data_IF_399458849488
#
_entry.id   IF_399458849488
#
_cell.length_a   1.000
_cell.length_b   1.000
_cell.length_c   1.000
_cell.angle_alpha   90.00
_cell.angle_beta   90.00
_cell.angle_gamma   90.00
#
_symmetry.space_group_name_H-M   'P 1'
#
loop_
_entity.id
_entity.type
_entity.pdbx_description
1 polymer ?
#
# COMPACT_ATOMS: atom_id res chain seq x y z
N UNK A 1 -40.61 39.52 -18.87
CA UNK A 1 -39.13 39.55 -19.21
C UNK A 1 -38.19 39.68 -18.02
N UNK A 2 -38.14 40.26 -16.48
CA UNK A 2 -37.37 40.10 -15.96
C UNK A 2 -37.01 38.87 -15.61
N UNK A 3 -37.52 38.04 -15.46
CA UNK A 3 -37.71 36.77 -14.64
C UNK A 3 -36.79 35.49 -15.62
N UNK A 4 -36.91 35.80 -17.07
CA UNK A 4 -36.16 35.19 -17.93
C UNK A 4 -35.08 34.91 -17.95
N UNK A 5 -34.85 36.24 -18.01
CA UNK A 5 -33.35 36.87 -17.90
C UNK A 5 -32.41 36.30 -17.31
N UNK A 6 -33.09 36.19 -15.67
CA UNK A 6 -32.14 35.52 -14.77
C UNK A 6 -31.67 34.03 -14.49
N UNK A 7 -32.83 33.38 -15.23
CA UNK A 7 -32.85 31.78 -15.15
C UNK A 7 -31.87 31.91 -16.81
N UNK A 8 -31.56 32.21 -17.44
CA UNK A 8 -30.48 32.12 -18.72
C UNK A 8 -29.03 32.77 -17.90
N UNK A 9 -28.98 33.40 -17.08
CA UNK A 9 -28.02 33.88 -16.11
C UNK A 9 -27.42 32.83 -15.80
N UNK A 10 -28.27 31.90 -15.21
CA UNK A 10 -27.72 30.79 -14.19
C UNK A 10 -27.47 29.84 -14.75
N UNK A 11 -28.38 29.99 -15.79
CA UNK A 11 -27.82 28.18 -16.80
C UNK A 11 -26.35 28.32 -17.44
N UNK A 12 -26.20 30.10 -17.66
CA UNK A 12 -24.99 30.58 -18.76
C UNK A 12 -23.71 30.27 -17.44
N UNK A 13 -24.17 30.49 -16.27
CA UNK A 13 -23.20 30.61 -15.07
C UNK A 13 -22.77 29.61 -14.86
N UNK A 14 -24.22 28.29 -14.32
CA UNK A 14 -23.59 27.18 -14.04
C UNK A 14 -22.74 26.29 -15.79
N UNK A 15 -23.04 26.50 -16.54
CA UNK A 15 -22.25 25.94 -18.07
C UNK A 15 -20.80 26.58 -17.93
N UNK A 16 -20.65 27.46 -17.67
CA UNK A 16 -18.98 28.15 -17.95
C UNK A 16 -18.58 27.72 -16.85
N UNK A 17 -18.96 27.41 -15.36
CA UNK A 17 -18.16 27.03 -14.44
C UNK A 17 -17.79 25.03 -15.08
N UNK A 18 -18.80 24.64 -15.26
CA UNK A 18 -18.60 23.20 -15.69
C UNK A 18 -17.64 22.76 -16.74
N UNK A 19 -17.49 23.45 -17.84
CA UNK A 19 -16.49 23.65 -18.74
C UNK A 19 -15.19 24.11 -18.13
N UNK A 20 -14.79 25.26 -17.43
CA UNK A 20 -13.83 25.45 -16.72
C UNK A 20 -13.43 24.15 -15.88
N UNK A 21 -14.12 23.51 -15.25
CA UNK A 21 -13.51 22.84 -14.18
C UNK A 21 -13.24 21.34 -15.09
N UNK A 22 -14.40 21.22 -16.55
CA UNK A 22 -13.35 20.07 -17.35
C UNK A 22 -12.43 20.41 -18.00
N UNK A 23 -12.07 21.39 -18.61
CA UNK A 23 -10.90 22.29 -19.04
C UNK A 23 -9.64 21.83 -17.93
N UNK A 24 -9.69 22.10 -16.99
CA UNK A 24 -8.73 22.20 -15.51
C UNK A 24 -8.20 20.49 -15.47
N UNK A 25 -9.30 19.75 -15.61
CA UNK A 25 -9.09 18.04 -15.37
C UNK A 25 -8.47 17.84 -16.56
N UNK A 26 -8.97 17.51 -17.55
CA UNK A 26 -8.07 17.32 -19.26
C UNK A 26 -6.62 18.10 -18.83
N UNK A 27 -6.34 18.80 -18.91
CA UNK A 27 -5.09 19.23 -18.37
C UNK A 27 -4.34 18.81 -17.46
N UNK A 28 -4.98 18.53 -16.00
CA UNK A 28 -4.35 17.77 -14.70
C UNK A 28 -3.58 15.93 -15.75
N UNK A 29 -5.13 15.71 -16.44
CA UNK A 29 -4.71 14.40 -16.74
C UNK A 29 -3.79 14.10 -17.88
N UNK A 30 -3.12 15.44 -18.51
CA UNK A 30 -2.14 15.43 -19.66
C UNK A 30 -1.06 15.50 -18.70
N UNK A 31 -0.80 16.13 -18.20
CA UNK A 31 0.50 16.23 -17.31
C UNK A 31 0.93 15.02 -15.95
N UNK A 32 -0.17 15.26 -15.49
CA UNK A 32 -0.19 13.96 -14.26
C UNK A 32 -1.80 13.48 -14.17
N UNK A 33 -1.28 12.40 -15.19
CA UNK A 33 -2.57 11.48 -14.77
C UNK A 33 -2.88 10.59 -13.79
N UNK A 34 -2.24 10.46 -12.58
CA UNK A 34 -2.24 9.75 -12.14
C UNK A 34 -1.76 10.57 -10.55
N UNK A 35 -2.84 11.08 -9.63
CA UNK A 35 -2.75 12.22 -8.41
C UNK A 35 -3.78 11.07 -7.47
N UNK A 36 -2.56 10.43 -6.54
CA UNK A 36 -2.87 9.71 -5.47
C UNK A 36 -2.38 10.67 -4.23
N UNK A 37 -3.45 9.64 -3.50
CA UNK A 37 -2.85 9.83 -1.98
C UNK A 37 -3.05 8.47 -1.17
N UNK A 38 -1.94 8.26 -0.43
CA UNK A 38 -1.87 6.89 0.45
C UNK A 38 -2.71 6.50 1.68
N UNK A 39 -3.06 6.82 2.61
CA UNK A 39 -3.51 7.36 3.92
C UNK A 39 -4.35 5.75 4.21
N UNK A 40 -3.52 5.45 5.66
CA UNK A 40 -4.02 4.63 6.61
C UNK A 40 -6.36 4.31 6.46
N UNK A 41 -6.78 3.09 6.27
CA UNK A 41 -7.91 3.22 6.66
C UNK A 41 -8.40 4.02 8.36
N UNK A 42 -9.81 4.28 8.09
CA UNK A 42 -10.48 4.92 9.57
C UNK A 42 -10.59 3.98 10.16
N UNK A 43 -10.97 3.93 11.59
CA UNK A 43 -11.19 3.53 12.64
C UNK A 43 -13.10 3.79 11.72
N UNK A 44 -13.72 2.69 12.36
CA UNK A 44 -15.27 2.19 12.47
C UNK A 44 -16.03 3.69 12.78
N UNK A 45 -15.76 4.33 14.04
CA UNK A 45 -16.12 5.46 14.34
C UNK A 45 -15.47 6.68 13.92
N UNK A 46 -14.55 6.42 13.19
CA UNK A 46 -14.34 7.58 11.83
C UNK A 46 -14.60 7.38 10.35
N UNK A 47 -15.66 6.52 9.96
CA UNK A 47 -16.02 6.42 9.02
C UNK A 47 -16.86 7.32 8.07
N UNK A 48 -17.90 8.02 9.27
CA UNK A 48 -18.53 9.00 8.29
C UNK A 48 -17.63 10.43 7.78
N UNK A 49 -16.70 10.86 9.24
CA UNK A 49 -15.88 11.30 8.94
C UNK A 49 -14.65 11.55 7.31
N UNK A 50 -14.40 10.38 7.39
CA UNK A 50 -13.48 9.84 6.24
C UNK A 50 -14.49 10.09 4.80
N UNK A 51 -15.79 9.88 4.73
CA UNK A 51 -16.62 9.79 3.82
C UNK A 51 -16.61 11.47 3.84
N UNK A 52 -16.75 11.83 4.43
CA UNK A 52 -16.69 13.99 4.17
C UNK A 52 -15.46 13.94 3.58
N UNK A 53 -14.68 13.32 3.41
CA UNK A 53 -12.60 14.05 3.56
C UNK A 53 -12.63 13.50 2.17
N UNK A 54 -13.32 12.55 1.90
CA UNK A 54 -13.38 11.97 0.51
C UNK A 54 -14.06 12.88 -0.49
N UNK A 55 -15.38 13.32 -0.27
CA UNK A 55 -16.09 14.32 -1.04
C UNK A 55 -15.91 15.75 -0.70
N UNK A 56 -15.11 16.46 0.40
CA UNK A 56 -15.15 17.92 0.35
C UNK A 56 -13.81 18.34 -0.06
N UNK A 57 -13.20 17.48 0.67
CA UNK A 57 -11.12 17.72 -0.01
C UNK A 57 -10.56 16.76 -0.97
N UNK A 58 -10.71 15.19 -1.08
CA UNK A 58 -9.91 15.01 -1.75
C UNK A 58 -10.95 14.90 -3.21
N UNK A 59 -12.38 14.68 -3.64
CA UNK A 59 -12.46 15.53 -5.00
C UNK A 59 -12.37 16.74 -5.44
N UNK A 60 -12.93 17.44 -4.71
CA UNK A 60 -12.67 18.70 -5.09
C UNK A 60 -10.72 19.54 -5.73
N UNK A 61 -10.05 18.62 -4.53
CA UNK A 61 -8.45 18.70 -5.15
C UNK A 61 -8.56 18.03 -6.59
N UNK A 62 -8.98 16.85 -7.51
CA UNK A 62 -9.01 16.51 -8.58
C UNK A 62 -7.87 14.68 -7.79
N UNK A 63 -7.71 14.53 -6.83
CA UNK A 63 -7.25 13.12 -6.54
C UNK A 63 -8.18 12.13 -7.22
N UNK A 64 -7.90 11.19 -7.91
CA UNK A 64 -8.16 9.90 -9.19
C UNK A 64 -7.57 8.76 -8.16
N UNK A 65 -6.71 8.67 -7.09
CA UNK A 65 -6.01 7.02 -6.75
C UNK A 65 -6.63 7.28 -5.57
N UNK A 66 -6.82 6.24 -4.53
CA UNK A 66 -6.70 6.38 -3.55
C UNK A 66 -6.26 5.01 -2.71
N UNK A 67 -4.69 4.95 -2.41
CA UNK A 67 -3.86 3.95 -1.59
C UNK A 67 -4.79 3.82 -0.19
N UNK A 68 -5.43 3.04 0.03
CA UNK A 68 -5.45 3.01 2.15
C UNK A 68 -5.27 1.41 2.52
N UNK A 69 -4.57 2.02 3.22
CA UNK A 69 -3.76 0.81 4.14
C UNK A 69 -4.96 0.16 5.15
N UNK A 70 -5.24 -1.09 4.90
CA UNK A 70 -6.20 -1.68 5.55
C UNK A 70 -5.50 -2.44 6.56
N UNK A 71 -4.43 -2.95 6.13
CA UNK A 71 -3.99 -4.35 7.37
C UNK A 71 -4.87 -5.33 7.85
N UNK A 72 -4.85 -4.56 9.03
CA UNK A 72 -6.08 -5.69 10.03
C UNK A 72 -7.14 -5.62 9.94
N UNK A 73 -7.41 -4.42 10.18
CA UNK A 73 -9.01 -3.13 10.29
C UNK A 73 -9.89 -3.39 8.91
N UNK A 74 -9.85 -4.62 8.81
CA UNK A 74 -10.72 -5.15 8.04
C UNK A 74 -11.81 -6.78 8.68
N UNK A 75 -13.23 -6.66 8.48
CA UNK A 75 -14.09 -8.35 9.13
C UNK A 75 -13.61 -8.92 8.41
N UNK A 76 -12.10 -9.46 8.38
CA UNK A 76 -11.62 -10.71 7.28
C UNK A 76 -12.71 -11.66 7.55
N UNK A 77 -13.68 -12.88 6.66
CA UNK A 77 -14.29 -13.67 6.76
C UNK A 77 -13.20 -15.10 6.39
N UNK A 78 -12.50 -14.88 5.48
CA UNK A 78 -11.22 -16.04 5.50
C UNK A 78 -10.64 -16.27 7.00
N UNK A 79 -9.88 -15.36 7.57
CA UNK A 79 -9.19 -15.37 8.86
C UNK A 79 -9.53 -14.54 9.61
N UNK A 80 -9.95 -15.18 10.79
CA UNK A 80 -11.35 -13.83 11.46
C UNK A 80 -9.95 -13.52 12.73
N UNK A 81 -8.91 -14.24 12.52
CA UNK A 81 -8.31 -14.24 14.04
C UNK A 81 -7.41 -13.53 13.95
N UNK A 82 -7.53 -12.64 12.42
CA UNK A 82 -6.43 -11.47 12.55
C UNK A 82 -6.58 -10.23 12.18
N UNK A 83 -7.92 -10.35 12.30
CA UNK A 83 -8.97 -8.89 12.83
C UNK A 83 -8.64 -8.17 13.74
N UNK A 84 -8.75 -6.50 13.65
CA UNK A 84 -8.58 -5.64 15.02
C UNK A 84 -9.87 -6.07 15.55
N UNK A 85 -9.93 -5.46 16.65
CA UNK A 85 -10.25 -5.73 17.87
C UNK A 85 -12.25 -4.96 17.29
N UNK A 86 -11.81 -3.83 16.74
CA UNK A 86 -13.08 -2.98 15.78
C UNK A 86 -12.89 -2.70 14.37
N UNK A 87 -12.87 -3.87 13.89
CA UNK A 87 -12.69 -3.65 11.94
C UNK A 87 -13.65 -3.11 11.38
N UNK A 88 -13.48 -2.20 9.95
CA UNK A 88 -14.21 -2.22 9.44
C UNK A 88 -15.13 -3.01 8.89
N UNK A 89 -17.05 -3.05 8.75
CA UNK A 89 -17.54 -4.28 8.02
C UNK A 89 -17.11 -4.02 6.44
N UNK A 90 -17.55 -5.35 5.95
CA UNK A 90 -18.15 -5.04 4.54
C UNK A 90 -19.02 -4.25 4.02
N UNK A 91 -20.18 -3.57 4.73
CA UNK A 91 -20.80 -2.62 4.30
C UNK A 91 -20.21 -0.90 4.63
N UNK A 92 -19.03 -0.59 5.66
CA UNK A 92 -18.39 -0.12 5.55
C UNK A 92 -17.59 0.04 4.30
N UNK A 93 -16.89 -0.77 3.90
CA UNK A 93 -15.69 -0.44 2.68
C UNK A 93 -17.10 -0.32 2.09
N UNK A 94 -17.97 -1.22 1.44
CA UNK A 94 -18.83 -0.90 0.46
C UNK A 94 -19.60 1.20 0.35
N UNK A 95 -19.50 1.47 1.83
CA UNK A 95 -19.93 3.13 1.74
C UNK A 95 -18.84 3.95 1.10
N UNK A 96 -17.31 3.43 1.40
CA UNK A 96 -16.11 3.74 0.75
C UNK A 96 -15.75 3.90 -0.34
N UNK A 97 -15.92 2.48 -1.05
CA UNK A 97 -16.15 1.92 -2.72
C UNK A 97 -17.56 3.02 -3.17
N UNK A 98 -18.43 2.97 -2.42
CA UNK A 98 -19.31 3.69 -3.13
C UNK A 98 -18.65 5.47 -3.28
N UNK A 99 -18.56 6.20 -2.16
CA UNK A 99 -18.24 7.43 -2.16
C UNK A 99 -16.95 7.90 -3.15
N UNK A 100 -16.05 6.97 -3.03
CA UNK A 100 -14.96 6.51 -4.13
C UNK A 100 -14.87 6.71 -6.03
N UNK A 101 -16.21 5.93 -6.06
CA UNK A 101 -16.94 5.93 -7.35
C UNK A 101 -17.42 7.05 -7.97
N UNK A 102 -18.44 7.42 -6.98
CA UNK A 102 -18.81 8.44 -7.24
C UNK A 102 -18.37 9.59 -7.45
N UNK A 103 -17.33 9.80 -7.19
CA UNK A 103 -16.38 10.79 -7.36
C UNK A 103 -14.93 10.51 -7.80
N UNK A 104 -15.47 9.32 -8.64
CA UNK A 104 -14.12 9.35 -9.76
C UNK A 104 -12.64 8.81 -9.34
N UNK A 105 -12.65 8.44 -7.94
CA UNK A 105 -11.35 8.35 -7.35
C UNK A 105 -11.42 6.68 -7.39
N UNK A 106 -10.20 6.28 -8.23
CA UNK A 106 -10.18 4.68 -8.05
C UNK A 106 -9.56 4.36 -6.79
N UNK A 107 -9.77 3.03 -6.37
CA UNK A 107 -9.10 2.52 -4.89
C UNK A 107 -8.46 1.46 -5.13
N UNK A 108 -6.76 1.61 -4.23
CA UNK A 108 -5.95 0.34 -4.15
C UNK A 108 -6.03 -0.15 -3.02
N UNK A 109 -6.96 -0.89 -2.42
CA UNK A 109 -6.45 -1.66 -0.54
C UNK A 109 -5.30 -2.20 -0.73
N UNK A 110 -4.35 -1.55 0.50
CA UNK A 110 -3.30 -1.93 1.02
C UNK A 110 -3.47 -2.94 1.99
N UNK A 111 -2.52 -4.21 2.04
CA UNK A 111 -1.81 -5.30 3.18
C UNK A 111 -0.38 -4.93 3.21
N UNK A 112 0.20 -4.42 4.66
CA UNK A 112 1.98 -4.64 3.90
C UNK A 112 2.27 -6.16 4.60
N UNK A 113 2.75 -6.77 3.56
CA UNK A 113 2.90 -7.94 3.21
C UNK A 113 4.45 -7.69 2.67
N UNK A 114 4.95 -9.01 3.53
CA UNK A 114 6.57 -9.36 4.16
C UNK A 114 6.97 -8.86 5.10
N UNK A 115 7.30 -7.64 5.14
CA UNK A 115 7.61 -6.74 6.06
C UNK A 115 6.84 -6.06 7.11
N UNK A 116 6.97 -5.03 7.86
CA UNK A 116 6.14 -4.80 8.55
C UNK A 116 5.38 -5.47 9.28
N UNK A 117 5.16 -6.52 9.45
CA UNK A 117 4.65 -7.62 10.34
C UNK A 117 5.14 -7.29 12.21
N UNK A 118 5.92 -6.76 12.46
CA UNK A 118 5.60 -5.71 13.65
C UNK A 118 6.04 -3.85 13.49
N UNK A 119 6.00 -3.60 14.42
CA UNK A 119 6.75 -2.20 14.79
C UNK A 119 7.10 -1.74 15.88
N UNK A 120 8.41 -1.78 16.29
CA UNK A 120 9.00 -1.49 17.68
C UNK A 120 8.34 -2.76 18.67
N UNK A 121 8.52 -3.07 19.68
CA UNK A 121 7.61 -3.99 20.60
C UNK A 121 6.59 -4.38 19.86
N UNK A 122 5.62 -4.07 19.54
CA UNK A 122 4.44 -4.93 18.86
C UNK A 122 4.27 -5.69 17.88
N UNK A 123 4.38 -6.68 17.93
CA UNK A 123 3.84 -7.82 16.48
C UNK A 123 2.22 -7.47 16.16
N UNK A 124 2.37 -7.57 15.23
CA UNK A 124 1.13 -7.43 13.86
C UNK A 124 0.65 -8.83 14.03
N UNK A 125 -0.63 -8.97 13.64
CA UNK A 125 -1.50 -10.07 13.69
C UNK A 125 -1.37 -11.53 13.40
N UNK A 126 -0.51 -11.51 11.75
CA UNK A 126 0.00 -12.60 11.22
C UNK A 126 1.06 -13.29 12.07
N UNK A 127 2.36 -12.43 12.46
CA UNK A 127 3.27 -13.44 13.22
C UNK A 127 2.89 -13.42 14.32
N UNK A 128 1.82 -13.04 15.24
CA UNK A 128 0.84 -13.28 16.59
C UNK A 128 0.30 -14.39 16.58
N UNK A 129 -0.66 -14.53 15.63
CA UNK A 129 -1.12 -15.74 15.48
C UNK A 129 -0.79 -17.26 14.51
N UNK A 130 0.38 -16.83 13.72
CA UNK A 130 1.23 -17.92 12.80
C UNK A 130 2.69 -16.99 13.27
N UNK A 131 2.80 -18.05 14.08
CA UNK A 131 4.97 -17.21 14.46
C UNK A 131 5.14 -18.30 14.36
N UNK A 132 4.97 -19.33 13.10
CA UNK A 132 5.91 -20.50 12.69
C UNK A 132 6.48 -19.43 11.47
N UNK A 133 5.80 -18.10 11.00
CA UNK A 133 6.17 -17.03 9.63
C UNK A 133 7.16 -16.78 9.90
N UNK A 134 7.83 -16.24 11.10
CA UNK A 134 8.36 -15.28 11.65
C UNK A 134 9.94 -15.44 10.76
N UNK A 135 10.39 -14.72 10.16
CA UNK A 135 11.45 -15.17 9.24
C UNK A 135 12.86 -15.02 10.30
N UNK A 136 13.06 -14.49 11.82
CA UNK A 136 13.76 -14.13 12.49
C UNK A 136 12.72 -14.52 14.54
N UNK A 137 12.35 -15.49 14.81
CA UNK A 137 11.40 -15.42 15.51
C UNK A 137 12.81 -15.32 17.32
N UNK A 138 14.25 -15.42 16.75
CA UNK A 138 14.74 -15.06 17.70
C UNK A 138 15.37 -13.63 18.33
N UNK A 139 14.76 -12.81 17.08
CA UNK A 139 14.73 -11.55 17.69
C UNK A 139 13.16 -10.77 18.29
N UNK A 140 13.87 -10.37 19.40
CA UNK A 140 12.92 -9.95 20.75
C UNK A 140 12.54 -8.44 20.37
N UNK A 141 11.51 -8.35 20.29
CA UNK A 141 11.13 -6.59 19.66
C UNK A 141 11.25 -6.26 21.73
N UNK A 142 10.63 -7.17 22.26
CA UNK A 142 10.05 -6.59 24.00
C UNK A 142 11.79 -5.79 24.38
N UNK A 143 12.67 -6.12 23.87
CA UNK A 143 13.41 -6.26 24.60
C UNK A 143 14.66 -4.33 23.77
N UNK A 144 13.38 -3.61 22.94
CA UNK A 144 13.90 -2.50 22.37
C UNK A 144 14.13 -1.29 23.24
N UNK A 145 14.85 -0.68 23.23
CA UNK A 145 15.95 0.15 24.10
C UNK A 145 16.14 1.57 23.43
N UNK A 146 15.41 1.73 22.51
CA UNK A 146 15.50 2.78 21.45
C UNK A 146 14.69 2.82 19.91
N UNK A 147 15.20 4.11 19.16
CA UNK A 147 14.82 4.17 17.85
C UNK A 147 15.66 4.44 17.17
N UNK A 148 16.25 3.47 16.11
CA UNK A 148 15.90 2.35 16.04
C UNK A 148 15.98 1.46 17.14
N UNK A 149 16.04 0.06 17.27
CA UNK A 149 16.57 -0.87 18.40
C UNK A 149 17.72 -1.04 18.01
N UNK A 150 18.50 -1.73 19.10
CA UNK A 150 20.01 -2.17 18.94
C UNK A 150 20.41 -2.29 17.44
N UNK A 151 20.22 -3.42 16.60
CA UNK A 151 20.35 -3.70 15.62
C UNK A 151 20.15 -2.92 14.54
N UNK A 152 19.54 -1.39 14.66
CA UNK A 152 18.59 -0.47 13.67
C UNK A 152 17.57 -0.82 13.25
N UNK A 153 17.22 -2.00 13.37
CA UNK A 153 15.66 -2.48 12.50
C UNK A 153 14.73 -2.43 13.53
N UNK A 154 13.20 -1.95 13.14
CA UNK A 154 12.01 -2.01 13.91
C UNK A 154 11.32 -2.93 13.63
N UNK A 155 11.00 -3.65 12.26
CA UNK A 155 9.73 -4.14 12.26
C UNK A 155 10.52 -5.45 10.96
N UNK A 156 9.68 -6.78 11.68
CA UNK A 156 10.02 -8.15 11.25
C UNK A 156 9.32 -8.36 10.05
N UNK A 157 9.39 -9.46 8.98
CA UNK A 157 9.15 -10.12 7.99
C UNK A 157 8.74 -11.39 8.16
N UNK A 158 7.75 -11.97 7.53
CA UNK A 158 7.18 -13.37 6.77
C UNK A 158 8.21 -13.66 6.37
N UNK A 159 8.37 -15.11 6.79
CA UNK A 159 9.07 -16.04 5.85
C UNK A 159 8.67 -16.42 4.21
N UNK A 160 9.45 -15.90 3.32
CA UNK A 160 8.24 -16.34 1.96
C UNK A 160 8.72 -17.66 1.21
N UNK A 161 9.33 -18.24 1.61
CA UNK A 161 9.17 -19.69 1.58
C UNK A 161 8.76 -20.88 2.41
N UNK A 162 8.06 -20.09 3.30
CA UNK A 162 7.19 -20.84 4.14
C UNK A 162 5.98 -21.47 3.70
N UNK A 163 5.92 -22.65 3.32
CA UNK A 163 4.73 -23.37 2.27
C UNK A 163 3.47 -23.05 2.49
N UNK A 164 3.16 -22.59 3.67
CA UNK A 164 1.53 -22.06 4.20
C UNK A 164 1.36 -20.59 4.07
N UNK A 165 2.30 -20.03 3.85
CA UNK A 165 2.35 -18.30 4.57
C UNK A 165 0.61 -18.12 2.96
N UNK A 166 1.17 -18.59 1.80
CA UNK A 166 0.64 -18.08 0.82
C UNK A 166 -0.68 -18.24 0.65
N UNK A 167 -1.02 -18.94 1.54
CA UNK A 167 -2.82 -19.67 1.00
C UNK A 167 -3.15 -19.20 2.27
N UNK A 168 -2.78 -18.18 3.33
CA UNK A 168 -3.14 -17.05 4.25
C UNK A 168 -3.16 -15.99 3.70
N UNK A 169 -2.50 -15.34 2.97
CA UNK A 169 -1.82 -14.17 2.68
C UNK A 169 -2.84 -14.07 1.25
N UNK A 170 -2.84 -14.95 0.09
CA UNK A 170 -3.92 -15.19 -0.97
C UNK A 170 -5.16 -15.02 -0.54
N UNK A 171 -5.89 -15.29 0.50
CA UNK A 171 -7.42 -15.39 0.99
C UNK A 171 -7.24 -13.88 1.19
N UNK A 172 -6.67 -13.60 1.87
CA UNK A 172 -6.61 -11.91 2.58
C UNK A 172 -6.57 -10.79 1.69
N UNK A 173 -5.53 -10.88 0.46
CA UNK A 173 -5.93 -10.37 -1.21
C UNK A 173 -7.12 -10.49 -1.77
N UNK A 174 -7.72 -11.71 -1.90
CA UNK A 174 -8.42 -12.03 -2.73
C UNK A 174 -9.90 -11.67 -1.89
N UNK A 175 -10.28 -11.43 -0.52
CA UNK A 175 -11.19 -11.24 -0.12
C UNK A 175 -11.24 -9.87 0.10
N UNK A 176 -9.91 -8.48 0.36
CA UNK A 176 -10.07 -7.42 0.33
C UNK A 176 -10.10 -7.16 -1.28
N UNK A 177 -9.62 -7.83 -2.18
CA UNK A 177 -9.78 -6.84 -3.68
C UNK A 177 -11.49 -7.18 -4.40
N UNK A 178 -12.03 -8.18 -3.41
CA UNK A 178 -13.37 -8.62 -4.32
C UNK A 178 -13.99 -7.58 -3.59
N UNK A 179 -13.91 -7.47 -1.57
CA UNK A 179 -14.65 -6.20 -0.96
C UNK A 179 -14.75 -4.53 -1.56
N UNK A 180 -13.52 -4.79 -1.81
CA UNK A 180 -13.18 -2.95 -2.64
C UNK A 180 -13.59 -2.92 -4.22
N UNK A 181 -14.21 -4.09 -4.97
CA UNK A 181 -14.52 -4.41 -6.38
C UNK A 181 -13.32 -3.19 -7.09
N UNK A 182 -12.23 -3.75 -6.95
CA UNK A 182 -10.62 -3.51 -7.64
C UNK A 182 -10.28 -4.15 -8.36
N UNK A 183 -9.56 -3.62 -9.08
CA UNK A 183 -8.53 -4.69 -9.95
C UNK A 183 -7.11 -3.60 -9.61
N UNK A 184 -6.64 -3.05 -8.20
CA UNK A 184 -5.74 -2.83 -8.28
C UNK A 184 -5.26 -2.88 -6.37
N UNK A 185 -4.28 -3.31 -6.32
CA UNK A 185 -3.82 -4.06 -4.44
C UNK A 185 -2.63 -3.16 -4.54
N UNK A 186 -2.21 -2.64 -3.38
CA UNK A 186 -0.47 -2.57 -2.97
C UNK A 186 -0.07 -3.28 -2.19
N UNK A 187 0.60 -4.28 -2.18
CA UNK A 187 1.51 -5.29 -1.07
C UNK A 187 2.08 -4.56 -0.11
N UNK A 188 2.43 -3.64 0.27
CA UNK A 188 3.47 -2.38 1.29
C UNK A 188 4.31 -3.36 0.51
N UNK A 189 5.33 -4.39 1.06
CA UNK A 189 6.81 -4.28 0.55
C UNK A 189 7.90 -3.47 0.87
N UNK A 190 7.55 -2.29 1.70
CA UNK A 190 8.48 -1.34 2.22
C UNK A 190 9.17 -1.99 3.41
N UNK A 191 10.52 -1.48 3.67
CA UNK A 191 11.21 -1.73 4.79
C UNK A 191 11.58 -2.97 5.33
N UNK A 192 11.77 -3.84 4.46
CA UNK A 192 11.69 -5.72 4.57
C UNK A 192 13.47 -5.64 4.76
N UNK A 193 13.54 -5.62 6.12
CA UNK A 193 15.15 -5.61 6.41
C UNK A 193 15.68 -6.79 6.24
N UNK A 194 14.57 -7.71 7.58
CA UNK A 194 14.96 -9.22 7.61
C UNK A 194 14.03 -10.14 6.47
N UNK A 195 15.48 -10.55 6.02
CA UNK A 195 14.89 -11.35 4.16
C UNK A 195 16.14 -12.36 4.02
N UNK A 196 15.99 -13.41 4.04
CA UNK A 196 17.25 -14.38 3.98
C UNK A 196 18.25 -14.33 4.78
N UNK A 197 17.58 -14.47 6.38
CA UNK A 197 18.60 -14.27 7.27
C UNK A 197 19.07 -16.10 8.04
N UNK A 198 20.03 -15.98 7.99
CA UNK A 198 21.19 -16.90 8.55
C UNK A 198 20.15 -18.03 9.57
N UNK A 199 19.36 -17.42 10.55
CA UNK A 199 18.91 -18.49 10.96
C UNK A 199 17.36 -18.82 10.88
N UNK A 200 16.74 -18.27 9.59
CA UNK A 200 15.92 -18.99 9.13
C UNK A 200 16.35 -20.42 8.49
N UNK A 201 15.66 -21.52 8.97
CA UNK A 201 15.46 -23.02 8.29
C UNK A 201 15.40 -22.63 6.46
N UNK A 202 14.53 -22.16 6.13
CA UNK A 202 14.29 -21.80 5.01
C UNK A 202 15.21 -21.00 3.91
N UNK A 203 15.14 -19.77 4.38
CA UNK A 203 15.35 -18.38 3.75
C UNK A 203 16.74 -18.83 4.21
N UNK A 204 17.66 -19.04 5.11
CA UNK A 204 19.20 -19.18 5.10
C UNK A 204 19.91 -19.51 3.95
N UNK A 205 20.93 -18.66 3.71
CA UNK A 205 21.86 -18.69 2.44
C UNK A 205 20.93 -18.40 1.00
N UNK A 206 19.90 -18.25 1.12
CA UNK A 206 19.61 -17.62 -0.04
C UNK A 206 19.66 -16.36 -0.35
N UNK A 207 19.84 -15.88 -1.81
CA UNK A 207 19.86 -14.36 -2.04
C UNK A 207 18.86 -13.73 -2.10
N UNK A 208 18.69 -12.57 -1.38
CA UNK A 208 18.08 -11.75 -0.70
C UNK A 208 17.21 -11.28 -1.56
N UNK A 209 17.74 -10.74 -2.93
CA UNK A 209 16.79 -9.97 -3.91
C UNK A 209 16.46 -11.05 -5.09
N UNK A 210 16.86 -12.47 -4.88
CA UNK A 210 15.89 -13.56 -5.33
C UNK A 210 14.85 -13.88 -4.19
N UNK A 211 15.09 -13.70 -2.62
CA UNK A 211 13.53 -14.04 -2.35
C UNK A 211 13.15 -12.79 -2.73
N UNK A 212 13.05 -12.30 -2.60
CA UNK A 212 12.53 -10.55 -3.00
C UNK A 212 11.39 -10.47 -3.87
N UNK A 213 12.21 -10.80 -4.71
CA UNK A 213 11.54 -10.96 -6.21
C UNK A 213 10.93 -12.01 -6.36
N UNK A 214 11.22 -12.91 -5.94
CA UNK A 214 10.63 -14.17 -5.30
C UNK A 214 8.92 -14.30 -4.79
N UNK A 215 9.13 -13.68 -4.06
CA UNK A 215 7.66 -13.07 -3.83
C UNK A 215 6.80 -12.07 -3.96
N UNK A 216 7.80 -10.67 -4.89
CA UNK A 216 6.84 -9.87 -5.76
C UNK A 216 6.20 -11.04 -6.91
N UNK A 217 6.88 -11.30 -7.43
CA UNK A 217 6.59 -12.75 -8.66
C UNK A 217 4.95 -13.42 -7.79
N UNK A 218 5.16 -14.14 -6.88
CA UNK A 218 4.18 -14.61 -6.21
C UNK A 218 2.93 -14.18 -6.37
N UNK A 219 3.03 -12.68 -5.89
CA UNK A 219 1.87 -12.15 -5.70
C UNK A 219 1.55 -11.48 -6.74
N UNK A 220 2.17 -11.13 -7.85
CA UNK A 220 1.88 -10.46 -9.03
C UNK A 220 0.94 -11.32 -9.22
N UNK A 221 1.96 -13.03 -9.91
CA UNK A 221 0.82 -13.88 -10.51
C UNK A 221 -0.28 -14.23 -9.98
N UNK A 222 -0.53 -14.22 -8.68
CA UNK A 222 -1.40 -14.39 -8.10
C UNK A 222 -3.39 -13.47 -8.61
N UNK A 223 -2.43 -11.92 -8.22
CA UNK A 223 -3.40 -10.95 -8.83
C UNK A 223 -3.25 -11.01 -10.32
N UNK A 224 -2.35 -11.35 -11.11
CA UNK A 224 -2.53 -11.14 -12.92
C UNK A 224 -3.29 -12.45 -13.06
N UNK A 225 -3.48 -13.97 -12.37
CA UNK A 225 -4.50 -14.62 -12.65
C UNK A 225 -6.06 -14.42 -12.69
N UNK A 226 -6.41 -13.31 -11.77
CA UNK A 226 -8.14 -12.83 -11.95
C UNK A 226 -7.71 -11.71 -12.32
N UNK A 227 -7.11 -11.07 -13.02
CA UNK A 227 -7.12 -9.86 -13.79
C UNK A 227 -6.92 -8.51 -13.18
N UNK A 228 -6.08 -8.66 -11.96
CA UNK A 228 -5.39 -7.02 -11.17
C UNK A 228 -4.13 -7.48 -11.02
N UNK A 229 -4.11 -6.07 -10.67
CA UNK A 229 -2.57 -5.52 -10.76
C UNK A 229 -1.62 -5.53 -9.34
N UNK A 230 -0.79 -5.25 -9.07
CA UNK A 230 0.46 -5.19 -7.97
C UNK A 230 0.97 -4.05 -8.21
N UNK A 231 0.64 -3.53 -6.70
CA UNK A 231 1.36 -2.09 -6.53
C UNK A 231 2.23 -2.46 -4.89
N UNK A 232 3.71 -1.92 -5.45
CA UNK A 232 4.63 -1.97 -4.15
C UNK A 232 5.36 -0.84 -3.77
N UNK A 233 5.89 -0.25 -2.77
CA UNK A 233 6.63 0.79 -2.78
C UNK A 233 8.44 0.28 -3.27
N UNK A 234 8.88 1.10 -3.08
CA UNK A 234 10.01 1.41 -4.23
C UNK A 234 11.47 1.13 -3.30
N UNK A 235 11.54 1.51 -2.06
CA UNK A 235 12.56 1.77 -1.01
C UNK A 235 13.28 0.75 -1.30
N UNK A 236 12.81 -0.71 -1.40
CA UNK A 236 13.94 -1.82 -1.56
C UNK A 236 14.68 -1.99 -2.55
N UNK A 237 13.73 -1.42 -3.81
CA UNK A 237 14.88 -1.43 -5.09
C UNK A 237 15.36 -0.47 -5.23
N UNK A 238 16.06 0.63 -4.23
CA UNK A 238 17.09 1.30 -4.25
C UNK A 238 18.11 0.67 -3.57
N UNK A 239 19.63 1.35 -4.16
CA UNK A 239 20.74 0.88 -3.65
C UNK A 239 21.26 1.56 -2.69
N UNK A 240 21.16 1.76 -1.25
CA UNK A 240 21.48 2.88 -0.48
C UNK A 240 22.28 2.92 -0.43
N UNK A 241 23.17 2.35 -0.55
CA UNK A 241 24.89 1.92 -0.71
C UNK A 241 25.19 3.15 -1.69
N UNK A 242 25.13 3.12 -2.87
CA UNK A 242 25.64 4.43 -4.12
C UNK A 242 24.86 5.06 -4.03
N UNK A 243 23.30 5.21 -3.45
CA UNK A 243 22.86 6.61 -2.83
C UNK A 243 23.01 7.40 -2.31
N UNK A 244 23.69 6.81 -1.52
CA UNK A 244 24.10 7.15 0.15
C UNK A 244 22.17 7.68 1.20
N UNK A 245 21.60 7.08 0.44
CA UNK A 245 20.26 7.16 1.41
C UNK A 245 20.24 6.51 2.49
N UNK A 246 19.11 6.26 3.60
CA UNK A 246 19.57 5.57 5.02
C UNK A 246 18.96 4.39 4.48
N UNK A 247 19.17 3.28 5.76
CA UNK A 247 18.45 2.15 5.42
C UNK A 247 16.79 2.47 5.37
N UNK A 248 15.84 3.32 6.01
CA UNK A 248 14.86 3.80 5.93
C UNK A 248 14.22 3.79 4.70
N UNK A 249 14.81 4.41 3.94
CA UNK A 249 14.54 4.74 2.38
C UNK A 249 15.16 3.92 1.10
N UNK A 250 15.94 3.20 1.22
CA UNK A 250 16.76 2.14 0.75
C UNK A 250 16.95 1.08 1.22
N UNK A 251 17.25 0.07 0.31
CA UNK A 251 17.96 -1.23 0.79
C UNK A 251 19.49 -0.84 1.17
N UNK A 252 19.89 -1.54 2.33
CA UNK A 252 20.93 -1.89 2.18
C UNK A 252 21.47 -3.45 3.18
N UNK A 253 20.57 -3.86 2.62
CA UNK A 253 20.53 -5.65 2.89
C UNK A 253 20.73 -6.51 1.09
N UNK A 254 20.70 -5.22 0.15
CA UNK A 254 21.22 -5.98 -1.15
C UNK A 254 19.68 -6.42 -1.99
N UNK A 255 18.71 -6.23 -1.57
CA UNK A 255 17.51 -6.37 -2.37
C UNK A 255 17.04 -5.75 -3.24
N UNK A 256 18.01 -4.18 -3.37
CA UNK A 256 17.91 -3.65 -4.72
C UNK A 256 17.75 -4.53 -6.16
N UNK A 257 18.67 -5.14 -6.09
CA UNK A 257 19.09 -5.93 -7.37
C UNK A 257 17.69 -6.77 -7.96
N UNK A 258 16.76 -6.79 -6.72
CA UNK A 258 15.31 -7.12 -7.04
C UNK A 258 14.82 -6.36 -8.51
N UNK A 259 15.39 -5.20 -8.68
CA UNK A 259 14.35 -4.41 -9.98
C UNK A 259 14.66 -4.91 -11.05
N UNK A 260 16.06 -5.38 -11.45
CA UNK A 260 15.75 -6.70 -12.60
C UNK A 260 14.60 -7.69 -13.21
N UNK A 261 14.71 -8.27 -11.76
CA UNK A 261 14.31 -10.13 -11.35
C UNK A 261 12.64 -9.86 -11.63
N UNK A 262 11.96 -8.92 -11.19
CA UNK A 262 10.57 -8.64 -10.73
C UNK A 262 9.78 -8.52 -11.82
N UNK A 263 8.94 -8.77 -12.01
CA UNK A 263 7.66 -8.63 -13.55
C UNK A 263 7.63 -7.27 -13.54
N UNK A 264 7.43 -6.80 -15.24
CA UNK A 264 7.76 -5.33 -15.48
C UNK A 264 6.48 -4.81 -15.55
N UNK A 265 5.02 -5.30 -14.69
CA UNK A 265 3.90 -4.57 -15.27
C UNK A 265 3.50 -4.85 -13.76
N UNK A 266 4.80 -4.96 -12.90
CA UNK A 266 4.19 -4.25 -11.46
C UNK A 266 3.98 -2.57 -11.58
N UNK A 267 3.38 -1.58 -10.59
CA UNK A 267 3.21 -0.24 -10.40
C UNK A 267 4.05 -0.41 -8.94
N UNK A 268 5.81 0.30 -9.25
CA UNK A 268 6.62 0.90 -8.56
C UNK A 268 5.89 2.42 -7.77
N UNK A 269 5.62 2.43 -6.44
CA UNK A 269 4.95 3.76 -5.82
C UNK A 269 6.09 4.21 -4.97
N UNK A 270 6.99 5.13 -5.31
CA UNK A 270 8.14 5.72 -4.80
C UNK A 270 8.06 6.83 -3.76
N UNK A 271 8.84 6.71 -2.24
CA UNK A 271 8.48 7.67 -1.60
C UNK A 271 10.08 7.69 -0.92
N UNK A 272 10.20 9.24 -0.20
CA UNK A 272 11.15 9.70 0.54
C UNK A 272 11.15 11.32 1.16
N UNK A 273 11.58 11.35 2.65
CA UNK A 273 11.44 12.27 3.13
C UNK A 273 12.62 13.04 3.57
N UNK A 274 13.74 12.31 3.48
CA UNK A 274 15.09 13.17 3.53
C UNK A 274 15.82 14.20 2.42
N UNK A 275 15.06 14.05 1.36
CA UNK A 275 15.80 15.01 0.39
C UNK A 275 14.73 15.45 -0.69
N UNK A 276 14.77 16.65 -0.91
CA UNK A 276 13.72 17.07 -1.56
C UNK A 276 14.06 17.26 -3.15
N UNK A 277 15.75 16.35 -3.80
CA UNK A 277 16.42 16.41 -5.01
C UNK A 277 16.32 15.01 -4.79
N UNK A 278 15.68 14.44 -6.31
CA UNK A 278 15.12 12.73 -6.59
C UNK A 278 16.74 12.56 -8.04
N UNK A 279 16.93 13.60 -8.31
CA UNK A 279 17.81 13.52 -8.84
C UNK A 279 18.81 12.41 -10.00
N UNK A 280 19.12 11.61 -8.83
CA UNK A 280 20.08 10.26 -8.92
C UNK A 280 19.43 9.19 -9.07
N UNK A 281 17.93 9.15 -8.98
CA UNK A 281 17.05 7.57 -8.22
C UNK A 281 16.42 7.78 -9.56
N UNK A 282 15.89 8.79 -10.57
CA UNK A 282 15.18 8.32 -11.34
C UNK A 282 15.18 8.66 -12.48
N UNK A 283 16.76 8.19 -12.87
CA UNK A 283 16.87 8.16 -14.26
C UNK A 283 17.39 6.84 -14.00
N UNK A 284 16.72 5.87 -15.09
CA UNK A 284 17.02 4.64 -15.59
C UNK A 284 18.37 4.01 -15.54
#
# INVERSE_FOLDING_TARGET
>A
MKKIIGLFLLIWAIGSAQVSAQSETNRLDSIMPVRGLAIAAPSAQKLDLFLKFVQEELAPSHFNLLILRVDWNYAYESHPELRDPTPLTREDVKKIVKVCRDNGIRIAPQINLLGHQSWAETTYALLREYPEFDETPHVDTKNYTGWPNSDGLYCKSYCPLHPEVHKIVFALVDELTDVFETQLFHAGMDEVFYIGHDSCVRCGGHDKAELYAGEVTKIQNHLASQGKRLMIWGDRLIDGKTTGIGAWEASMNNTYRAIDLIPKDVFICDWHYERAEQTLFTLP
#
